data_IF_278813074733
#
_entry.id   IF_278813074733
#
_cell.length_a   1.000
_cell.length_b   1.000
_cell.length_c   1.000
_cell.angle_alpha   90.00
_cell.angle_beta   90.00
_cell.angle_gamma   90.00
#
_symmetry.space_group_name_H-M   'P 1'
#
loop_
_entity.id
_entity.type
_entity.pdbx_description
1 polymer ?
#
# COMPACT_ATOMS: atom_id res chain seq x y z
N UNK A 1 -11.21 -7.37 -4.86
CA UNK A 1 -10.66 -6.31 -5.06
C UNK A 1 -11.23 -4.86 -5.74
N UNK A 2 -12.80 -5.48 -6.35
CA UNK A 2 -13.30 -3.96 -7.22
C UNK A 2 -14.36 -3.35 -6.68
N UNK A 3 -14.42 -3.08 -5.56
CA UNK A 3 -15.40 -2.34 -4.36
C UNK A 3 -14.49 -2.06 -3.29
N UNK A 4 -13.41 -1.81 -3.26
CA UNK A 4 -12.09 -1.38 -2.22
C UNK A 4 -12.73 0.38 -2.00
N UNK A 5 -13.03 0.82 -0.87
CA UNK A 5 -12.80 2.30 -0.34
C UNK A 5 -11.29 3.29 -0.59
N UNK A 6 -11.82 4.65 -0.75
CA UNK A 6 -10.73 5.22 -0.45
C UNK A 6 -9.45 4.96 -0.17
N UNK A 7 -8.77 4.31 0.95
CA UNK A 7 -8.09 4.02 1.53
C UNK A 7 -7.23 3.11 1.29
N UNK A 8 -8.11 1.77 0.76
CA UNK A 8 -7.50 0.35 0.19
C UNK A 8 -7.33 0.59 -1.30
N UNK A 9 -8.26 1.31 -2.14
CA UNK A 9 -7.65 1.66 -3.25
C UNK A 9 -6.17 2.42 -3.40
N UNK A 10 -6.07 3.30 -2.25
CA UNK A 10 -4.78 4.28 -2.39
C UNK A 10 -3.77 3.23 -1.92
N UNK A 11 -3.51 2.23 -0.76
CA UNK A 11 -2.42 1.41 -0.68
C UNK A 11 -2.33 -0.04 -1.95
N UNK A 12 -3.29 -0.16 -2.40
CA UNK A 12 -3.21 -0.92 -4.23
C UNK A 12 -2.30 -0.17 -4.99
N UNK A 13 -2.52 0.86 -5.32
CA UNK A 13 -1.47 2.05 -6.00
C UNK A 13 -0.46 1.72 -5.47
N UNK A 14 -0.07 2.39 -4.23
CA UNK A 14 1.20 1.74 -3.76
C UNK A 14 2.12 0.98 -4.04
N UNK A 15 1.50 -0.30 -3.52
CA UNK A 15 1.75 -1.85 -3.81
C UNK A 15 2.29 -1.71 -5.61
N UNK A 16 1.40 -1.42 -5.82
CA UNK A 16 2.14 -1.45 -7.84
C UNK A 16 3.00 -0.05 -7.83
N UNK A 17 2.61 0.70 -7.51
CA UNK A 17 4.19 1.93 -7.55
C UNK A 17 5.73 1.33 -7.22
N UNK A 18 5.87 0.35 -5.99
CA UNK A 18 7.06 -0.09 -5.35
C UNK A 18 6.88 -1.14 -6.65
N UNK A 19 6.31 -2.17 -6.73
CA UNK A 19 6.20 -2.98 -8.19
C UNK A 19 6.97 -2.75 -9.48
N UNK A 20 6.74 -1.71 -9.85
CA UNK A 20 6.88 -0.74 -11.50
C UNK A 20 8.12 0.08 -11.19
N UNK A 21 8.25 0.18 -10.30
CA UNK A 21 9.97 1.01 -9.40
C UNK A 21 10.83 0.30 -9.55
N UNK A 22 10.44 -1.26 -8.96
CA UNK A 22 11.29 -2.79 -9.08
C UNK A 22 11.80 -3.01 -10.42
N UNK A 23 10.62 -3.47 -11.18
CA UNK A 23 10.69 -3.61 -12.37
C UNK A 23 11.35 -2.72 -13.33
N UNK A 24 10.99 -1.43 -13.01
CA UNK A 24 12.16 -0.38 -13.98
C UNK A 24 13.49 -0.63 -13.87
N UNK A 25 14.29 -0.71 -12.39
CA UNK A 25 15.54 -1.27 -11.70
C UNK A 25 15.76 -2.50 -12.75
N UNK A 26 14.99 -3.66 -12.49
CA UNK A 26 14.93 -4.90 -13.24
C UNK A 26 15.54 -4.66 -14.41
N UNK A 27 14.85 -3.76 -15.83
CA UNK A 27 15.01 -3.81 -17.15
C UNK A 27 16.46 -3.28 -17.26
N UNK A 28 17.01 -2.38 -15.90
CA UNK A 28 18.01 -1.42 -16.06
C UNK A 28 18.93 -2.58 -16.11
N UNK A 29 18.83 -3.29 -14.93
CA UNK A 29 19.93 -4.57 -14.58
C UNK A 29 19.95 -5.28 -15.47
N UNK A 30 19.04 -5.82 -16.32
CA UNK A 30 18.95 -6.29 -17.54
C UNK A 30 19.55 -6.14 -18.89
N UNK A 31 20.27 -4.65 -18.68
CA UNK A 31 20.41 -4.24 -20.17
C UNK A 31 21.29 -5.02 -20.83
N UNK A 32 22.38 -5.91 -20.60
CA UNK A 32 23.26 -6.67 -20.82
C UNK A 32 22.60 -7.75 -21.20
N UNK A 33 21.94 -8.04 -21.38
CA UNK A 33 21.17 -9.97 -21.94
C UNK A 33 19.84 -9.28 -22.25
N UNK A 34 19.36 -8.26 -22.19
CA UNK A 34 18.20 -8.04 -23.63
C UNK A 34 18.50 -7.20 -24.43
N UNK A 35 18.13 -6.84 -25.65
CA UNK A 35 18.46 -5.76 -26.89
C UNK A 35 17.86 -4.73 -26.64
N UNK A 36 18.80 -3.56 -26.74
CA UNK A 36 18.58 -2.25 -26.30
C UNK A 36 16.91 -1.97 -26.81
N UNK A 37 16.16 -1.82 -27.44
CA UNK A 37 15.32 -1.40 -28.31
C UNK A 37 13.96 -2.05 -27.67
N UNK A 38 14.36 -3.06 -26.21
CA UNK A 38 13.46 -3.87 -25.48
C UNK A 38 13.75 -3.07 -24.41
N UNK A 39 14.73 -2.59 -23.89
CA UNK A 39 15.03 -2.63 -22.34
C UNK A 39 14.52 -0.70 -22.74
N UNK A 40 14.79 0.11 -23.38
CA UNK A 40 14.41 0.92 -23.82
C UNK A 40 12.71 1.31 -23.88
N UNK A 41 12.30 0.69 -24.91
CA UNK A 41 10.29 0.44 -24.74
C UNK A 41 9.50 -0.12 -23.36
N UNK A 42 10.27 -0.98 -23.05
CA UNK A 42 9.88 -1.30 -21.13
C UNK A 42 10.38 -0.26 -20.54
N UNK A 43 11.25 0.63 -20.09
CA UNK A 43 11.87 1.81 -19.37
C UNK A 43 10.75 2.73 -19.80
N UNK A 44 10.70 3.02 -21.01
CA UNK A 44 9.38 3.93 -21.06
C UNK A 44 8.14 3.86 -20.81
N UNK A 45 7.45 2.42 -20.65
CA UNK A 45 6.64 2.05 -20.25
C UNK A 45 6.10 1.92 -19.27
N UNK A 46 7.16 1.64 -18.34
CA UNK A 46 7.09 1.87 -16.38
C UNK A 46 7.00 2.55 -16.23
N UNK A 47 8.07 3.91 -16.68
CA UNK A 47 7.75 5.59 -16.24
C UNK A 47 6.22 5.44 -16.49
N UNK A 48 6.00 5.66 -17.43
CA UNK A 48 4.39 5.93 -17.34
C UNK A 48 3.41 5.60 -17.02
N UNK A 49 3.70 4.22 -16.48
CA UNK A 49 2.96 3.79 -14.94
C UNK A 49 3.36 4.49 -14.54
N UNK A 50 4.53 4.24 -13.80
CA UNK A 50 4.85 5.22 -12.41
C UNK A 50 4.39 6.76 -12.62
N UNK A 51 4.28 7.41 -13.40
CA UNK A 51 4.19 8.40 -13.62
C UNK A 51 2.22 8.89 -13.78
N UNK A 52 1.29 7.92 -14.01
CA UNK A 52 0.10 7.75 -13.20
C UNK A 52 0.14 7.47 -12.07
N UNK A 53 0.34 6.23 -11.92
CA UNK A 53 0.35 5.98 -10.12
C UNK A 53 0.30 7.12 -9.23
N UNK A 54 1.27 8.29 -9.45
CA UNK A 54 2.08 8.66 -8.03
C UNK A 54 0.89 10.11 -8.09
N UNK A 55 0.45 10.38 -9.23
CA UNK A 55 -1.18 11.59 -8.67
C UNK A 55 -2.53 10.50 -8.89
N UNK A 56 -2.47 9.02 -8.88
CA UNK A 56 -3.84 8.69 -8.75
C UNK A 56 -3.47 8.62 -6.75
N UNK A 57 -2.30 7.92 -6.42
CA UNK A 57 -2.29 7.94 -5.12
C UNK A 57 -2.34 9.22 -4.51
N UNK A 58 -2.12 10.24 -4.80
CA UNK A 58 -2.25 11.32 -4.23
C UNK A 58 -3.92 12.03 -3.95
N UNK A 59 -4.23 11.93 -5.45
CA UNK A 59 -6.20 12.02 -5.07
C UNK A 59 -6.76 11.38 -4.16
N UNK A 60 -6.17 9.88 -4.49
CA UNK A 60 -7.01 9.25 -3.68
C UNK A 60 -7.22 9.15 -1.92
N UNK A 61 -5.69 9.68 -1.82
CA UNK A 61 -5.44 9.83 -0.47
C UNK A 61 -6.29 11.18 0.06
N UNK A 62 -6.37 11.76 -0.82
CA UNK A 62 -7.03 13.53 -0.35
C UNK A 62 -8.25 12.91 -0.59
N UNK A 63 -8.94 12.55 -1.38
CA UNK A 63 -10.63 11.92 -1.12
C UNK A 63 -11.06 10.81 -0.31
N UNK A 64 -10.19 10.32 0.12
CA UNK A 64 -10.51 9.03 0.81
C UNK A 64 -11.13 10.06 2.19
N UNK A 65 -12.64 9.81 1.71
CA UNK A 65 -13.75 10.04 2.85
C UNK A 65 -13.04 9.39 4.31
N UNK A 66 -12.61 10.30 5.44
CA UNK A 66 -11.88 9.52 6.36
C UNK A 66 -13.55 8.74 6.98
N UNK A 67 -13.91 7.35 7.36
CA UNK A 67 -14.15 6.62 8.16
C UNK A 67 -14.40 7.48 9.33
N UNK A 68 -15.83 7.68 10.29
CA UNK A 68 -15.58 8.19 11.50
C UNK A 68 -14.96 7.24 12.62
N UNK A 69 -13.68 7.80 13.33
CA UNK A 69 -12.95 6.82 14.25
C UNK A 69 -14.43 6.32 14.81
N UNK A 70 -14.53 5.21 15.26
CA UNK A 70 -15.67 4.53 15.98
C UNK A 70 -15.30 4.77 17.29
N UNK A 71 -15.50 5.50 18.31
CA UNK A 71 -15.91 5.86 19.30
C UNK A 71 -15.56 4.39 20.08
N UNK A 72 -14.73 3.71 20.44
CA UNK A 72 -14.62 3.19 21.43
C UNK A 72 -15.12 3.26 23.09
N UNK A 73 -16.48 3.08 22.80
CA UNK A 73 -16.95 3.41 24.67
C UNK A 73 -16.50 2.15 25.54
N UNK A 74 -15.29 2.60 25.88
CA UNK A 74 -14.89 1.78 27.25
C UNK A 74 -15.78 1.79 28.34
N UNK A 75 -16.62 1.30 28.46
CA UNK A 75 -17.67 0.41 29.52
C UNK A 75 -16.88 0.67 30.47
N UNK A 76 -16.68 1.59 31.62
CA UNK A 76 -16.56 1.64 32.34
C UNK A 76 -16.24 0.27 33.69
N UNK A 77 -17.03 -0.53 33.35
CA UNK A 77 -17.26 -1.80 34.21
C UNK A 77 -16.21 -3.15 34.19
N UNK A 78 -15.61 -2.41 33.66
CA UNK A 78 -13.40 -3.26 33.46
C UNK A 78 -12.62 -3.14 34.18
N UNK A 79 -13.09 -1.83 35.11
CA UNK A 79 -11.78 -1.46 35.54
C UNK A 79 -11.58 -2.46 36.55
N UNK A 80 -12.28 -3.52 37.00
CA UNK A 80 -11.95 -4.91 38.50
C UNK A 80 -11.10 -5.79 37.88
N UNK A 81 -11.21 -6.03 36.67
CA UNK A 81 -9.91 -7.20 36.56
C UNK A 81 -8.48 -6.66 36.60
N UNK A 82 -8.38 -7.34 37.78
CA UNK A 82 -6.97 -7.24 38.46
C UNK A 82 -6.01 -8.08 37.28
N UNK A 83 -5.01 -7.67 36.98
CA UNK A 83 -4.26 -8.22 36.25
C UNK A 83 -3.03 -8.96 37.02
N UNK A 84 -2.94 -8.60 38.27
CA UNK A 84 -2.15 -9.58 39.34
C UNK A 84 -2.53 -10.87 39.67
N UNK A 85 -3.60 -11.81 39.10
CA UNK A 85 -4.57 -12.70 39.20
C UNK A 85 -3.79 -13.80 38.40
N UNK A 86 -2.50 -14.38 39.11
CA UNK A 86 -1.41 -15.70 38.34
C UNK A 86 -2.66 -16.74 38.10
N UNK A 87 -2.35 -16.90 36.64
CA UNK A 87 -3.05 -17.81 35.75
C UNK A 87 -2.05 -18.86 36.43
N UNK A 88 -2.20 -19.94 37.35
CA UNK A 88 -1.32 -21.05 37.48
C UNK A 88 -1.27 -22.06 36.03
N UNK A 89 -0.16 -22.19 35.50
CA UNK A 89 0.44 -23.00 34.21
C UNK A 89 0.44 -24.01 34.87
N UNK A 90 -0.68 -25.39 33.90
CA UNK A 90 -0.27 -26.94 34.33
C UNK A 90 1.21 -27.43 33.94
#
# INVERSE_FOLDING_TARGET
YSRSKGLDRARFFEYSLGSARESRDWYYKSRHVLPEEVVKHRMELMTRIISMLVPMISHQRKHAIREEQAEYSISPQLSDISIDSAIPFP
#
